data_IF_510713423503
#
_entry.id   IF_510713423503
#
_cell.length_a   1.000
_cell.length_b   1.000
_cell.length_c   1.000
_cell.angle_alpha   90.00
_cell.angle_beta   90.00
_cell.angle_gamma   90.00
#
_symmetry.space_group_name_H-M   'P 1'
#
loop_
_entity.id
_entity.type
_entity.pdbx_description
1 polymer ?
#
# COMPACT_ATOMS: atom_id res chain seq x y z
N UNK A 1 -1.62 21.23 -0.75
CA UNK A 1 -1.16 19.90 -0.94
C UNK A 1 -0.41 19.69 -0.06
N UNK A 2 -1.41 18.94 0.65
CA UNK A 2 -0.87 18.35 1.96
C UNK A 2 0.31 17.09 1.98
N UNK A 3 1.30 17.59 2.70
CA UNK A 3 2.72 16.12 2.04
C UNK A 3 2.27 15.33 2.73
N UNK A 4 2.82 14.25 2.08
CA UNK A 4 2.10 12.61 1.67
C UNK A 4 3.30 12.10 3.52
N UNK A 5 3.96 13.09 3.74
CA UNK A 5 5.00 12.33 4.81
C UNK A 5 4.55 12.78 6.08
N UNK A 6 4.70 12.15 7.25
CA UNK A 6 4.24 12.58 8.49
C UNK A 6 5.39 13.42 8.67
N UNK A 7 5.45 14.88 9.37
CA UNK A 7 6.65 15.98 9.95
C UNK A 7 7.78 14.86 10.52
N UNK A 8 7.30 14.56 11.44
CA UNK A 8 7.97 13.87 12.17
C UNK A 8 9.18 12.64 12.03
N UNK A 9 8.74 12.21 10.55
CA UNK A 9 9.53 10.92 9.99
C UNK A 9 10.97 12.08 9.31
N UNK A 10 10.24 13.48 8.54
CA UNK A 10 11.34 14.41 7.40
C UNK A 10 12.28 15.06 8.91
N UNK A 11 11.79 15.34 10.03
CA UNK A 11 12.82 15.36 11.16
C UNK A 11 13.71 14.26 11.57
N UNK A 12 13.57 13.34 11.75
CA UNK A 12 14.21 12.30 11.73
C UNK A 12 15.23 12.10 10.66
N UNK A 13 14.60 12.67 9.68
CA UNK A 13 15.80 12.42 8.33
C UNK A 13 16.79 13.35 8.53
N UNK A 14 16.17 14.38 8.78
CA UNK A 14 17.31 15.79 8.58
C UNK A 14 17.78 15.53 9.49
N UNK A 15 17.71 15.46 10.95
CA UNK A 15 18.81 15.34 11.55
C UNK A 15 19.69 13.96 11.77
N UNK A 16 19.30 13.01 11.01
CA UNK A 16 19.87 12.07 10.31
C UNK A 16 20.86 12.52 9.54
N UNK A 17 20.94 13.43 8.19
CA UNK A 17 21.35 14.17 7.68
C UNK A 17 22.61 15.28 8.39
N UNK A 18 22.10 15.66 9.15
CA UNK A 18 22.70 17.16 9.73
C UNK A 18 23.97 16.61 10.13
N UNK A 19 23.91 14.86 10.84
CA UNK A 19 25.01 14.13 11.68
C UNK A 19 26.18 13.84 10.72
N UNK A 20 25.86 13.91 9.13
CA UNK A 20 26.55 13.25 8.16
C UNK A 20 27.16 14.68 7.31
N UNK A 21 26.68 15.86 7.78
CA UNK A 21 26.88 16.74 6.78
C UNK A 21 28.16 17.25 7.37
N UNK A 22 29.16 18.13 6.04
CA UNK A 22 30.67 18.78 6.05
C UNK A 22 30.55 19.03 7.90
N UNK A 23 31.35 19.12 8.97
CA UNK A 23 31.03 19.85 10.23
C UNK A 23 30.22 19.36 10.73
N UNK A 24 29.77 18.20 10.85
CA UNK A 24 28.30 17.24 11.69
C UNK A 24 30.04 16.48 12.59
N UNK A 25 28.52 15.42 13.37
CA UNK A 25 29.80 14.88 14.61
C UNK A 25 30.28 13.53 14.15
N UNK A 26 29.71 13.44 12.28
CA UNK A 26 30.41 12.19 11.94
C UNK A 26 31.80 11.93 11.68
N UNK A 27 32.95 11.62 11.57
CA UNK A 27 34.57 11.64 11.26
C UNK A 27 35.15 12.27 12.12
N UNK A 28 34.00 13.34 13.77
CA UNK A 28 35.54 14.07 14.33
C UNK A 28 36.11 13.06 15.83
N UNK A 29 35.54 11.82 15.74
CA UNK A 29 36.49 10.38 16.31
C UNK A 29 37.63 9.83 15.76
N UNK A 30 37.35 9.98 14.51
CA UNK A 30 38.39 9.35 13.58
C UNK A 30 39.42 10.40 12.96
N UNK A 31 39.07 11.60 13.05
CA UNK A 31 39.69 12.51 13.23
C UNK A 31 40.80 13.06 14.68
N UNK A 32 40.22 12.83 15.68
CA UNK A 32 40.77 12.68 16.75
C UNK A 32 41.57 11.31 17.01
N UNK A 33 41.30 10.25 16.29
CA UNK A 33 42.32 9.16 16.34
C UNK A 33 43.69 9.61 15.22
N UNK A 34 43.31 9.95 14.55
CA UNK A 34 44.16 10.41 13.22
C UNK A 34 45.02 11.16 13.67
N UNK A 35 44.48 12.49 14.54
CA UNK A 35 45.64 13.14 15.14
C UNK A 35 46.89 12.28 16.66
N UNK A 36 45.79 11.34 17.67
CA UNK A 36 46.56 10.82 18.25
C UNK A 36 47.87 9.35 17.50
N UNK A 37 47.20 9.03 16.22
CA UNK A 37 48.10 7.82 15.46
C UNK A 37 49.30 9.21 15.13
N UNK A 38 49.13 10.10 14.63
CA UNK A 38 50.19 11.29 14.69
C UNK A 38 51.59 11.27 15.23
N UNK A 39 50.75 11.75 16.50
CA UNK A 39 51.87 12.08 17.57
C UNK A 39 52.59 11.19 18.34
N UNK A 40 51.73 9.93 18.08
CA UNK A 40 52.68 8.68 18.20
C UNK A 40 53.56 8.04 17.24
N UNK A 41 53.03 8.25 16.03
CA UNK A 41 53.94 8.22 14.81
C UNK A 41 55.47 8.92 14.73
N UNK A 42 55.30 9.95 15.24
CA UNK A 42 56.27 11.41 15.26
C UNK A 42 57.24 10.99 16.66
N UNK A 43 56.66 10.75 17.85
CA UNK A 43 57.61 9.68 18.37
C UNK A 43 57.98 8.90 18.52
N UNK A 44 57.35 7.79 17.96
CA UNK A 44 58.44 6.77 17.58
C UNK A 44 59.85 6.59 16.23
N UNK A 45 59.19 7.64 15.34
CA UNK A 45 60.02 8.20 14.30
C UNK A 45 61.39 8.40 14.58
N UNK A 46 61.24 9.71 16.03
CA UNK A 46 61.85 10.68 16.35
C UNK A 46 63.08 9.77 16.79
N UNK A 47 62.39 8.75 18.05
CA UNK A 47 63.18 8.30 18.96
C UNK A 47 64.45 7.53 18.27
N UNK A 48 63.88 6.68 16.60
CA UNK A 48 64.82 6.12 15.97
C UNK A 48 65.41 7.26 15.32
N UNK A 49 65.50 7.75 15.00
CA UNK A 49 66.31 9.08 13.90
C UNK A 49 67.30 9.42 15.41
N UNK A 50 66.80 9.70 16.96
CA UNK A 50 67.95 9.97 17.65
C UNK A 50 68.87 8.70 17.83
N UNK A 51 68.53 7.70 18.27
CA UNK A 51 68.86 6.44 18.20
C UNK A 51 70.33 5.85 16.97
N UNK A 52 69.71 6.74 15.71
CA UNK A 52 70.85 6.78 14.87
C UNK A 52 71.23 7.56 14.22
N UNK A 53 71.48 8.86 15.65
CA UNK A 53 72.84 9.90 15.98
C UNK A 53 72.12 11.40 14.60
N UNK A 54 70.98 10.93 13.90
CA UNK A 54 70.53 11.99 12.84
C UNK A 54 69.53 13.27 13.67
N UNK A 55 69.36 12.91 14.78
CA UNK A 55 68.77 14.23 15.72
C UNK A 55 68.83 15.44 15.32
N UNK A 56 67.73 15.98 14.61
CA UNK A 56 68.20 18.06 13.88
C UNK A 56 68.50 17.46 12.52
N UNK A 57 67.89 16.62 11.68
CA UNK A 57 68.01 16.62 10.38
C UNK A 57 66.36 16.94 9.78
N UNK A 58 66.12 17.55 8.62
CA UNK A 58 64.94 17.64 8.01
C UNK A 58 64.45 16.45 7.54
N UNK A 59 64.95 15.47 7.73
CA UNK A 59 63.96 13.84 8.26
C UNK A 59 63.45 14.02 9.16
N UNK A 60 63.02 14.45 10.13
CA UNK A 60 62.21 14.62 11.10
C UNK A 60 61.20 15.18 10.99
N UNK A 61 61.72 16.57 10.01
CA UNK A 61 59.99 17.18 9.94
C UNK A 61 59.25 16.09 8.68
N UNK A 62 59.83 15.33 7.51
CA UNK A 62 59.32 14.58 7.27
C UNK A 62 58.39 13.69 7.35
N UNK A 63 58.95 12.94 8.63
CA UNK A 63 57.87 11.91 9.54
C UNK A 63 56.21 12.28 9.84
N UNK A 64 56.36 13.40 9.95
CA UNK A 64 54.60 14.13 9.94
C UNK A 64 54.27 14.45 8.31
N UNK A 65 54.52 14.46 7.28
CA UNK A 65 54.28 14.50 6.22
C UNK A 65 54.18 13.27 5.41
N UNK A 66 55.32 11.77 5.62
CA UNK A 66 54.92 10.87 5.44
C UNK A 66 53.55 9.82 6.18
N UNK A 67 53.16 10.33 7.16
CA UNK A 67 52.33 9.71 7.92
C UNK A 67 50.88 10.66 7.73
N UNK A 68 50.84 11.88 7.31
CA UNK A 68 49.78 12.31 6.63
C UNK A 68 49.57 11.69 5.23
N UNK A 69 50.57 11.00 4.32
CA UNK A 69 50.10 10.79 3.26
C UNK A 69 50.31 9.36 3.17
N UNK A 70 50.21 8.50 3.57
CA UNK A 70 50.35 7.33 3.71
C UNK A 70 48.95 6.34 4.99
N UNK A 71 48.79 7.23 5.83
CA UNK A 71 47.44 7.16 6.64
C UNK A 71 46.46 8.38 6.79
N UNK A 72 46.54 9.32 6.83
CA UNK A 72 46.15 10.57 6.97
C UNK A 72 45.11 10.72 5.69
N UNK A 73 45.62 10.94 4.72
CA UNK A 73 44.87 11.19 3.42
C UNK A 73 43.59 9.94 3.07
N UNK A 74 44.47 8.76 2.76
CA UNK A 74 43.43 7.62 2.71
C UNK A 74 42.26 7.43 4.38
N UNK A 75 42.77 7.75 5.02
CA UNK A 75 41.19 7.80 6.05
C UNK A 75 40.55 8.30 6.29
N UNK A 76 41.20 10.03 5.72
CA UNK A 76 40.21 10.91 5.16
C UNK A 76 39.41 10.71 4.26
N UNK A 77 39.91 10.26 3.20
CA UNK A 77 39.02 10.01 1.50
C UNK A 77 38.06 8.92 2.07
N UNK A 78 38.55 7.80 2.95
CA UNK A 78 37.65 6.55 3.52
C UNK A 78 36.30 7.11 4.12
N UNK A 79 36.39 7.61 5.26
CA UNK A 79 35.20 8.81 5.89
C UNK A 79 34.73 9.29 4.95
N UNK A 80 35.15 10.24 3.96
CA UNK A 80 34.31 10.97 2.98
C UNK A 80 33.35 10.52 2.52
N UNK A 81 34.00 8.75 1.58
CA UNK A 81 33.28 7.98 1.22
C UNK A 81 32.25 7.43 1.66
N UNK A 82 32.39 6.83 3.23
CA UNK A 82 31.65 6.10 4.28
C UNK A 82 30.36 7.20 4.16
N UNK A 83 30.71 8.93 4.29
CA UNK A 83 30.20 9.60 4.70
C UNK A 83 28.77 10.16 3.22
N UNK A 84 29.48 10.04 1.99
CA UNK A 84 28.46 10.01 1.21
C UNK A 84 27.66 8.85 0.85
N UNK A 85 28.08 7.86 1.37
CA UNK A 85 27.41 6.50 1.14
C UNK A 85 26.02 6.51 1.61
N UNK A 86 26.40 7.05 3.27
CA UNK A 86 25.37 7.07 4.22
C UNK A 86 24.63 8.33 4.31
N UNK A 87 24.89 9.35 3.36
CA UNK A 87 23.93 9.98 3.02
C UNK A 87 23.15 10.12 1.86
N UNK A 88 23.88 9.30 0.58
CA UNK A 88 22.73 8.59 -0.50
C UNK A 88 21.63 7.74 0.03
N UNK A 89 22.28 6.65 0.98
CA UNK A 89 21.14 5.66 1.59
C UNK A 89 20.15 5.92 2.18
N UNK A 90 20.47 7.39 3.21
CA UNK A 90 19.34 8.08 3.43
C UNK A 90 17.94 8.82 2.57
N UNK A 91 18.84 9.26 1.77
CA UNK A 91 18.18 9.74 0.56
C UNK A 91 17.32 8.97 -0.32
N UNK A 92 17.80 8.01 -0.46
CA UNK A 92 16.81 6.89 -0.96
C UNK A 92 16.36 6.56 -0.15
N UNK A 93 15.97 6.15 1.19
CA UNK A 93 15.03 5.94 1.97
C UNK A 93 14.34 7.01 1.77
N UNK A 94 14.22 8.12 2.32
CA UNK A 94 13.17 9.33 2.00
C UNK A 94 12.36 9.18 0.28
N UNK A 95 13.49 8.63 -0.54
CA UNK A 95 12.66 8.83 -1.64
C UNK A 95 11.48 7.59 -1.84
N UNK A 96 12.03 6.46 -0.93
CA UNK A 96 11.27 4.94 -1.35
C UNK A 96 9.69 5.41 -0.59
N UNK A 97 10.22 6.03 0.36
CA UNK A 97 8.72 6.42 1.50
C UNK A 97 8.10 7.46 0.90
N UNK A 98 8.47 8.61 -0.14
CA UNK A 98 7.58 9.31 -0.51
C UNK A 98 6.69 8.07 -1.84
N UNK A 99 6.98 7.77 -2.51
CA UNK A 99 6.60 6.66 -3.70
C UNK A 99 5.48 5.87 -2.85
N UNK A 100 5.81 5.13 -1.72
CA UNK A 100 4.99 4.26 -0.95
C UNK A 100 3.67 5.22 -0.62
N UNK A 101 4.05 6.25 -0.12
CA UNK A 101 2.51 7.24 0.14
C UNK A 101 2.40 7.89 -0.94
N UNK A 102 2.47 8.44 -2.01
CA UNK A 102 1.91 8.37 -3.12
C UNK A 102 1.28 7.43 -3.53
N UNK A 103 1.55 6.16 -4.10
CA UNK A 103 1.23 4.69 -4.49
C UNK A 103 -0.39 4.77 -3.33
N UNK A 104 -0.03 4.74 -1.94
CA UNK A 104 -1.22 4.00 -1.02
C UNK A 104 -2.12 5.18 -1.19
N UNK A 105 -1.71 6.51 -1.72
CA UNK A 105 -3.12 7.42 -1.86
C UNK A 105 -3.78 7.10 -3.38
N UNK A 106 -3.49 6.83 -4.38
CA UNK A 106 -3.57 6.44 -5.17
C UNK A 106 -4.59 5.14 -5.34
N UNK A 107 -4.30 4.34 -4.39
CA UNK A 107 -4.76 3.04 -3.98
C UNK A 107 -5.99 3.08 -3.76
N UNK A 108 -6.17 3.85 -2.50
CA UNK A 108 -7.41 4.72 -1.85
C UNK A 108 -8.24 5.44 -2.41
N UNK A 109 -8.02 6.22 -3.61
CA UNK A 109 -8.41 7.00 -4.32
C UNK A 109 -9.61 5.73 -5.44
N UNK A 110 -8.78 5.42 -5.85
CA UNK A 110 -9.26 3.88 -6.81
C UNK A 110 -9.79 3.19 -5.85
N UNK A 111 -9.85 2.87 -5.03
CA UNK A 111 -10.60 1.60 -4.13
C UNK A 111 -11.80 2.56 -3.95
N UNK A 112 -11.80 3.78 -3.79
CA UNK A 112 -13.40 4.82 -3.65
C UNK A 112 -14.23 4.77 -4.68
N UNK A 113 -13.35 4.68 -6.22
CA UNK A 113 -14.08 4.91 -7.32
C UNK A 113 -14.28 3.68 -7.74
N UNK A 114 -13.92 2.46 -7.00
CA UNK A 114 -14.23 0.96 -7.58
C UNK A 114 -15.92 0.80 -6.48
N UNK A 115 -15.87 1.54 -5.16
CA UNK A 115 -17.16 0.91 -4.79
C UNK A 115 -17.91 2.34 -5.05
N UNK A 116 -18.00 2.96 -5.22
CA UNK A 116 -18.25 4.17 -5.90
C UNK A 116 -19.26 3.53 -7.03
N UNK A 117 -18.53 2.77 -8.36
CA UNK A 117 -18.97 2.08 -9.16
C UNK A 117 -20.08 0.82 -9.48
N UNK A 118 -19.62 0.25 -7.89
CA UNK A 118 -19.94 -0.89 -7.39
C UNK A 118 -21.72 -0.51 -7.34
N UNK A 119 -21.55 0.38 -6.70
CA UNK A 119 -22.66 1.25 -5.88
C UNK A 119 -23.63 1.79 -6.58
N UNK A 120 -23.51 2.16 -7.80
CA UNK A 120 -24.10 2.44 -8.74
C UNK A 120 -24.43 1.28 -9.89
N UNK A 121 -24.09 0.16 -10.19
CA UNK A 121 -24.28 -0.79 -10.75
C UNK A 121 -25.71 -1.47 -9.95
N UNK A 122 -25.07 -1.48 -8.40
CA UNK A 122 -26.17 -2.08 -7.26
C UNK A 122 -27.06 -1.77 -7.51
N UNK A 123 -27.74 -0.01 -7.51
CA UNK A 123 -28.69 0.31 -7.51
C UNK A 123 -29.37 0.17 -8.80
N UNK A 124 -28.42 0.37 -10.17
CA UNK A 124 -29.04 0.54 -11.31
C UNK A 124 -30.09 -1.18 -11.68
N UNK A 125 -29.18 -2.13 -11.14
CA UNK A 125 -29.78 -3.32 -10.87
C UNK A 125 -31.18 -3.68 -9.78
N UNK A 126 -30.94 -2.96 -8.60
CA UNK A 126 -32.16 -2.89 -8.04
C UNK A 126 -33.29 -2.35 -8.50
N UNK A 127 -32.93 -0.85 -9.50
CA UNK A 127 -34.16 -0.39 -9.85
C UNK A 127 -34.34 -1.39 -11.20
N UNK A 128 -33.72 -2.32 -12.01
CA UNK A 128 -34.35 -2.93 -12.79
C UNK A 128 -34.94 -3.97 -12.24
N UNK A 129 -34.98 -4.95 -11.11
CA UNK A 129 -35.53 -5.69 -10.59
C UNK A 129 -36.84 -4.50 -10.46
N UNK A 130 -37.22 -3.61 -9.50
CA UNK A 130 -38.21 -3.32 -9.07
C UNK A 130 -38.98 -3.01 -10.47
N UNK A 131 -38.00 -2.50 -11.36
CA UNK A 131 -39.26 -2.40 -12.96
C UNK A 131 -39.95 -3.98 -12.93
N UNK A 132 -38.92 -4.83 -13.43
CA UNK A 132 -39.79 -6.05 -13.66
C UNK A 132 -41.04 -6.48 -12.71
N UNK A 133 -40.56 -5.89 -11.86
CA UNK A 133 -41.62 -6.55 -10.49
C UNK A 133 -42.49 -6.13 -10.26
N UNK A 134 -42.77 -4.61 -11.02
CA UNK A 134 -43.75 -3.98 -10.75
C UNK A 134 -44.49 -4.05 -12.01
N UNK A 135 -44.05 -4.37 -13.26
CA UNK A 135 -44.33 -4.91 -14.64
C UNK A 135 -45.29 -6.37 -14.33
N UNK A 136 -44.19 -7.30 -13.76
CA UNK A 136 -45.55 -8.61 -13.33
C UNK A 136 -46.59 -8.57 -12.56
N UNK A 137 -46.46 -7.68 -11.44
CA UNK A 137 -47.55 -7.52 -10.57
C UNK A 137 -48.89 -6.88 -11.26
N UNK A 138 -48.81 -5.64 -12.41
CA UNK A 138 -49.56 -5.46 -13.07
C UNK A 138 -49.94 -6.32 -14.11
N UNK A 139 -49.44 -7.01 -14.84
CA UNK A 139 -49.85 -8.24 -15.45
C UNK A 139 -50.75 -9.34 -14.56
N UNK A 140 -50.67 -9.86 -13.44
CA UNK A 140 -50.88 -10.83 -12.93
C UNK A 140 -52.45 -9.84 -12.41
N UNK A 141 -52.40 -8.72 -11.56
CA UNK A 141 -53.77 -8.04 -11.28
C UNK A 141 -54.73 -7.77 -12.49
N UNK A 142 -54.41 -7.50 -14.03
CA UNK A 142 -55.27 -7.69 -15.24
C UNK A 142 -55.89 -8.90 -15.30
N UNK A 143 -54.46 -10.25 -15.23
CA UNK A 143 -55.10 -11.56 -15.47
C UNK A 143 -56.23 -12.13 -14.13
N UNK A 144 -55.82 -11.36 -13.05
CA UNK A 144 -57.08 -11.91 -12.13
C UNK A 144 -58.14 -10.93 -12.48
N UNK A 145 -57.78 -10.06 -12.73
CA UNK A 145 -58.98 -9.54 -13.30
C UNK A 145 -59.77 -9.56 -14.35
N UNK A 146 -59.16 -10.39 -14.99
CA UNK A 146 -59.92 -10.96 -16.84
C UNK A 146 -60.36 -12.55 -16.02
N UNK A 147 -59.63 -13.18 -14.93
CA UNK A 147 -60.13 -14.16 -14.58
C UNK A 147 -61.75 -14.30 -13.64
N UNK A 148 -61.74 -12.91 -13.26
CA UNK A 148 -62.83 -12.80 -12.14
C UNK A 148 -64.11 -11.94 -12.90
N UNK A 149 -64.10 -11.44 -14.48
CA UNK A 149 -64.69 -11.16 -15.18
C UNK A 149 -65.07 -12.44 -15.38
N UNK A 150 -64.85 -13.46 -16.60
CA UNK A 150 -65.12 -14.70 -16.57
C UNK A 150 -65.68 -15.30 -15.88
N UNK A 151 -65.61 -15.35 -14.54
CA UNK A 151 -66.62 -16.22 -13.55
C UNK A 151 -67.87 -15.40 -13.24
N UNK A 152 -67.81 -14.27 -13.30
CA UNK A 152 -69.23 -13.22 -13.39
C UNK A 152 -70.04 -12.95 -14.76
N UNK A 153 -69.49 -12.91 -15.87
CA UNK A 153 -70.15 -12.57 -16.73
C UNK A 153 -69.28 -13.43 -18.15
N UNK A 154 -69.88 -15.04 -18.24
CA UNK A 154 -69.10 -16.22 -19.21
C UNK A 154 -69.69 -15.88 -19.99
N UNK A 155 -70.65 -15.32 -20.64
CA UNK A 155 -71.57 -14.83 -22.03
C UNK A 155 -70.98 -14.16 -22.51
N UNK A 156 -69.90 -12.93 -22.41
CA UNK A 156 -69.03 -12.47 -23.00
C UNK A 156 -67.79 -13.04 -23.47
N UNK A 157 -67.47 -14.02 -22.89
CA UNK A 157 -66.51 -14.77 -23.35
C UNK A 157 -66.25 -16.16 -23.59
N UNK A 158 -67.81 -16.01 -24.49
CA UNK A 158 -67.72 -16.85 -25.53
C UNK A 158 -67.93 -19.07 -24.67
N UNK A 159 -68.38 -18.45 -23.14
CA UNK A 159 -68.61 -19.76 -22.47
C UNK A 159 -69.78 -19.82 -22.47
N UNK A 160 -70.15 -21.35 -23.45
CA UNK A 160 -72.25 -21.16 -23.11
C UNK A 160 -71.93 -21.87 -21.66
N UNK A 161 -73.35 -20.69 -21.16
CA UNK A 161 -73.72 -21.64 -19.86
C UNK A 161 -73.80 -22.75 -19.69
N UNK A 162 -72.47 -22.89 -18.73
CA UNK A 162 -72.60 -24.53 -18.84
C UNK A 162 -73.99 -25.07 -18.11
N UNK A 163 -74.48 -26.06 -19.12
CA UNK A 163 -75.79 -26.13 -18.98
C UNK A 163 -75.98 -27.35 -17.32
N UNK A 164 -77.00 -26.73 -16.66
CA UNK A 164 -76.99 -27.38 -15.47
C UNK A 164 -76.85 -29.02 -15.25
N UNK A 165 -75.58 -29.66 -14.42
CA UNK A 165 -75.36 -30.33 -14.85
C UNK A 165 -76.49 -31.36 -14.01
N UNK A 166 -77.19 -32.45 -14.97
CA UNK A 166 -77.91 -33.56 -14.78
C UNK A 166 -77.68 -34.11 -13.56
N UNK A 167 -78.46 -34.30 -12.53
CA UNK A 167 -77.92 -34.70 -11.04
C UNK A 167 -77.10 -36.33 -11.55
N UNK A 168 -75.99 -35.79 -11.04
CA UNK A 168 -75.27 -37.72 -11.15
C UNK A 168 -75.59 -38.45 -10.56
N UNK A 169 -76.46 -39.72 -11.45
CA UNK A 169 -76.79 -40.95 -10.95
C UNK A 169 -75.48 -41.64 -10.05
N UNK A 170 -75.93 -41.67 -8.79
CA UNK A 170 -75.26 -42.17 -7.70
C UNK A 170 -74.72 -43.69 -8.83
N UNK A 171 -73.57 -43.83 -9.29
CA UNK A 171 -72.95 -45.13 -9.51
C UNK A 171 -72.11 -45.45 -8.29
N UNK A 172 -72.86 -46.48 -7.20
CA UNK A 172 -72.01 -47.24 -6.35
C UNK A 172 -70.94 -48.14 -6.45
N UNK A 173 -69.95 -47.17 -5.80
CA UNK A 173 -68.78 -48.55 -6.02
C UNK A 173 -68.99 -49.51 -5.55
N UNK A 174 -68.61 -50.51 -6.78
CA UNK A 174 -68.48 -51.88 -6.56
C UNK A 174 -67.04 -51.88 -5.45
N UNK A 175 -66.73 -52.51 -4.15
CA UNK A 175 -65.52 -52.36 -3.89
C UNK A 175 -64.60 -53.98 -4.49
N UNK A 176 -63.97 -53.57 -5.34
CA UNK A 176 -63.06 -54.77 -6.10
C UNK A 176 -61.56 -54.83 -4.81
N UNK A 177 -61.68 -56.11 -3.90
CA UNK A 177 -61.09 -56.92 -3.71
C UNK A 177 -59.40 -56.56 -4.32
N UNK A 178 -58.54 -56.85 -3.20
CA UNK A 178 -58.19 -57.49 -2.49
C UNK A 178 -57.18 -58.79 -2.89
N UNK A 179 -55.94 -58.59 -3.32
CA UNK A 179 -55.05 -60.21 -2.46
C UNK A 179 -53.59 -59.32 -2.97
N UNK A 180 -52.66 -59.51 -1.99
CA UNK A 180 -51.33 -60.28 -1.67
C UNK A 180 -50.35 -59.24 -2.18
#
# INVERSE_FOLDING_TARGET
MANPIPEETRAIFEKALARYRPGGEYGKGVETALERGRTKALATGMQSLVSAGLAGTTMAAGLGKRYEEEVGIPTRARVEETRAERMSAIEMAVANIMQRATEAREAREERERARKAQETLAREQLGAQERTAFYGRREQTRLAQEAGWRERAPWMYGGAPAAPAAPAAEITAVPIFSSC
#
